data_IF_074149931624
#
_entry.id   IF_074149931624
#
_cell.length_a   1.000
_cell.length_b   1.000
_cell.length_c   1.000
_cell.angle_alpha   90.00
_cell.angle_beta   90.00
_cell.angle_gamma   90.00
#
_symmetry.space_group_name_H-M   'P 1'
#
loop_
_entity.id
_entity.type
_entity.pdbx_description
1 polymer ?
#
# COMPACT_ATOMS: atom_id res chain seq x y z
N UNK A 1 -12.69 6.49 -24.41
CA UNK A 1 -13.60 7.82 -23.89
C UNK A 1 -13.50 8.33 -22.38
N UNK A 2 -12.76 8.76 -21.78
CA UNK A 2 -12.90 9.05 -20.77
C UNK A 2 -14.46 8.52 -19.88
N UNK A 3 -15.07 7.91 -19.02
CA UNK A 3 -16.31 7.65 -18.53
C UNK A 3 -16.93 9.30 -17.89
N UNK A 4 -17.77 9.93 -18.11
CA UNK A 4 -17.88 10.88 -16.98
C UNK A 4 -18.07 11.07 -15.43
N UNK A 5 -18.40 9.62 -15.16
CA UNK A 5 -18.29 9.11 -13.86
C UNK A 5 -17.14 8.94 -13.02
N UNK A 6 -16.57 8.87 -13.93
CA UNK A 6 -14.84 8.65 -12.91
C UNK A 6 -14.52 9.83 -12.31
N UNK A 7 -15.16 11.28 -13.08
CA UNK A 7 -14.49 12.59 -12.47
C UNK A 7 -14.82 12.98 -10.79
N UNK A 8 -16.76 12.90 -10.52
CA UNK A 8 -16.42 13.02 -9.00
C UNK A 8 -15.56 12.50 -8.07
N UNK A 9 -14.66 11.19 -8.28
CA UNK A 9 -14.32 10.22 -8.22
C UNK A 9 -12.78 10.50 -7.54
N UNK A 10 -11.78 11.18 -8.79
CA UNK A 10 -10.55 11.50 -8.96
C UNK A 10 -10.86 13.05 -8.21
N UNK A 11 -11.86 13.74 -8.43
CA UNK A 11 -11.95 15.17 -7.66
C UNK A 11 -12.39 14.87 -6.13
N UNK A 12 -12.75 13.78 -5.64
CA UNK A 12 -12.92 14.17 -4.01
C UNK A 12 -11.63 13.24 -3.29
N UNK A 13 -11.09 12.31 -4.53
CA UNK A 13 -9.88 11.60 -3.58
C UNK A 13 -8.60 12.73 -3.74
N UNK A 14 -8.54 13.38 -5.01
CA UNK A 14 -7.40 14.45 -4.96
C UNK A 14 -7.35 15.57 -4.23
N UNK A 15 -8.87 16.18 -4.33
CA UNK A 15 -8.75 17.27 -3.00
C UNK A 15 -8.78 16.69 -1.89
N UNK A 16 -9.32 15.70 -1.31
CA UNK A 16 -8.75 15.21 0.14
C UNK A 16 -7.24 14.83 0.07
N UNK A 17 -6.73 14.01 -0.39
CA UNK A 17 -5.61 14.09 -0.43
C UNK A 17 -4.90 15.16 -0.47
N UNK A 18 -4.65 16.33 -1.61
CA UNK A 18 -4.42 17.85 -1.43
C UNK A 18 -4.52 18.66 -0.45
N UNK A 19 -5.50 18.75 0.29
CA UNK A 19 -5.98 19.41 1.30
C UNK A 19 -5.04 18.66 2.85
N UNK A 20 -4.79 17.48 2.47
CA UNK A 20 -4.06 16.28 3.87
C UNK A 20 -3.07 16.93 4.09
N UNK A 21 -2.30 17.52 2.68
CA UNK A 21 -0.79 17.43 2.92
C UNK A 21 -0.33 18.61 2.74
N UNK A 22 -1.63 19.60 2.02
CA UNK A 22 -1.24 20.84 2.05
C UNK A 22 -0.86 21.21 3.31
N UNK A 23 -2.26 20.65 4.35
CA UNK A 23 -1.92 20.68 5.88
C UNK A 23 -0.77 20.20 6.22
N UNK A 24 -0.23 18.77 6.41
CA UNK A 24 1.17 18.40 6.92
C UNK A 24 2.03 19.01 5.99
N UNK A 25 2.67 19.49 5.15
CA UNK A 25 3.44 19.52 4.82
C UNK A 25 3.90 21.88 5.04
N UNK A 26 2.68 21.92 5.10
CA UNK A 26 2.83 23.51 5.69
C UNK A 26 2.08 24.01 6.67
N UNK A 27 2.27 22.48 7.69
CA UNK A 27 2.33 22.38 8.99
C UNK A 27 3.41 23.27 10.03
N UNK A 28 3.50 24.34 10.30
CA UNK A 28 4.37 25.03 10.78
C UNK A 28 5.55 24.13 12.39
N UNK A 29 4.40 23.05 12.49
CA UNK A 29 5.20 22.36 13.46
C UNK A 29 6.24 21.67 12.99
N UNK A 30 6.02 20.74 12.02
CA UNK A 30 6.47 20.04 11.16
C UNK A 30 7.95 20.22 10.55
N UNK A 31 8.15 21.91 10.34
CA UNK A 31 9.27 22.48 9.36
C UNK A 31 10.31 22.75 10.54
N UNK A 32 9.60 23.09 11.90
CA UNK A 32 10.29 23.28 12.84
C UNK A 32 10.95 21.76 13.52
N UNK A 33 10.55 20.78 13.46
CA UNK A 33 10.56 19.82 13.66
C UNK A 33 12.72 19.28 12.42
N UNK A 34 11.79 19.21 11.23
CA UNK A 34 13.23 18.43 10.34
C UNK A 34 13.87 20.00 10.42
N UNK A 35 13.92 21.08 11.10
CA UNK A 35 14.98 22.24 10.76
C UNK A 35 16.01 21.42 12.38
N UNK A 36 15.07 21.18 13.38
CA UNK A 36 15.75 20.99 14.75
C UNK A 36 16.11 19.56 14.13
N UNK A 37 16.30 18.40 13.47
CA UNK A 37 16.41 17.44 13.26
C UNK A 37 17.60 17.60 12.32
N UNK A 38 17.60 18.07 11.07
CA UNK A 38 18.72 18.98 10.49
C UNK A 38 19.91 19.93 10.93
N UNK A 39 19.65 20.29 12.38
CA UNK A 39 20.35 21.06 12.92
C UNK A 39 21.33 20.03 14.15
N UNK A 40 20.77 19.23 14.48
CA UNK A 40 21.03 18.14 15.72
C UNK A 40 22.19 17.47 14.53
N UNK A 41 22.04 17.29 13.25
CA UNK A 41 22.88 16.15 12.78
C UNK A 41 24.67 15.80 12.50
N UNK A 42 25.07 14.59 13.21
CA UNK A 42 26.52 14.70 13.13
C UNK A 42 26.88 14.51 11.95
N UNK A 43 26.37 13.48 10.93
CA UNK A 43 26.95 13.90 9.40
C UNK A 43 27.51 14.70 8.54
N UNK A 44 28.72 14.36 8.72
CA UNK A 44 29.30 15.54 7.62
C UNK A 44 29.06 16.40 6.79
N UNK A 45 29.33 17.77 6.10
CA UNK A 45 28.79 18.19 5.06
C UNK A 45 28.54 17.58 3.87
N UNK A 46 29.56 16.51 3.46
CA UNK A 46 30.12 15.79 2.25
C UNK A 46 29.14 14.41 2.05
N UNK A 47 28.72 14.13 3.02
CA UNK A 47 27.67 12.64 3.15
C UNK A 47 27.22 12.74 2.10
N UNK A 48 26.46 11.88 0.66
CA UNK A 48 25.86 11.62 0.50
C UNK A 48 24.62 11.44 0.54
N UNK A 49 23.23 12.11 0.70
CA UNK A 49 22.16 12.24 1.01
C UNK A 49 21.75 12.45 2.69
N UNK A 50 22.59 13.39 2.78
CA UNK A 50 23.04 14.20 4.41
C UNK A 50 21.50 14.55 4.92
N UNK A 51 20.78 14.86 3.91
CA UNK A 51 19.53 15.68 4.06
C UNK A 51 18.30 14.62 4.55
N UNK A 52 18.86 13.51 3.98
CA UNK A 52 17.71 12.32 3.92
C UNK A 52 18.16 11.68 5.21
N UNK A 53 19.39 11.44 5.31
CA UNK A 53 19.59 10.57 6.38
C UNK A 53 19.53 11.39 7.75
N UNK A 54 19.83 12.35 8.12
CA UNK A 54 19.35 13.60 8.98
C UNK A 54 17.94 13.90 9.22
N UNK A 55 17.15 13.51 8.67
CA UNK A 55 15.66 13.66 8.90
C UNK A 55 15.17 12.61 9.02
N UNK A 56 15.33 11.20 8.27
CA UNK A 56 14.74 9.83 8.67
C UNK A 56 15.24 9.30 9.65
N UNK A 57 16.40 9.11 9.74
CA UNK A 57 16.75 8.87 10.99
C UNK A 57 16.27 8.94 12.64
N UNK A 58 16.94 10.31 12.69
CA UNK A 58 15.90 10.96 14.20
C UNK A 58 14.40 10.65 13.84
N UNK A 59 13.66 11.02 13.06
CA UNK A 59 12.12 10.86 12.54
C UNK A 59 11.64 9.61 12.69
N UNK A 60 11.97 8.29 12.57
CA UNK A 60 11.59 7.39 12.56
C UNK A 60 11.66 7.04 14.04
N UNK A 61 13.34 7.13 14.59
CA UNK A 61 13.65 6.92 16.20
C UNK A 61 12.78 7.14 16.79
N UNK A 62 11.97 8.66 17.08
CA UNK A 62 10.95 9.55 17.38
C UNK A 62 9.84 9.11 17.32
N UNK A 63 9.26 8.44 16.35
CA UNK A 63 8.16 7.59 15.49
C UNK A 63 8.12 6.30 16.74
N UNK A 64 9.26 5.24 16.30
CA UNK A 64 9.30 4.48 17.07
C UNK A 64 9.35 4.12 18.62
N UNK A 65 10.08 5.12 19.10
CA UNK A 65 10.17 5.06 20.68
C UNK A 65 8.48 5.85 21.18
N UNK A 66 7.86 5.76 20.58
CA UNK A 66 6.56 6.19 21.60
C UNK A 66 5.86 5.09 20.31
N UNK A 67 4.84 4.34 21.37
CA UNK A 67 3.47 3.40 21.42
C UNK A 67 2.69 3.71 20.46
N UNK A 68 2.19 4.67 20.48
CA UNK A 68 1.06 5.43 19.16
C UNK A 68 2.21 5.40 17.83
N UNK A 69 3.17 5.75 17.58
CA UNK A 69 4.01 5.33 16.63
C UNK A 69 4.22 4.58 16.23
N UNK A 70 4.64 3.43 17.07
CA UNK A 70 4.45 2.29 16.47
C UNK A 70 3.50 1.18 15.91
N UNK A 71 2.22 1.54 16.63
CA UNK A 71 1.20 1.47 16.04
C UNK A 71 0.68 1.47 14.95
N UNK A 72 0.51 3.16 14.76
CA UNK A 72 0.43 3.51 13.41
C UNK A 72 1.27 3.00 12.37
N UNK A 73 2.82 3.25 12.62
CA UNK A 73 3.71 2.37 11.63
C UNK A 73 3.43 1.06 11.07
N UNK A 74 2.91 0.16 12.19
CA UNK A 74 2.50 -0.90 12.05
C UNK A 74 1.02 -1.25 11.24
N UNK A 75 0.29 -0.23 11.69
CA UNK A 75 -1.21 -0.25 10.58
C UNK A 75 -1.16 0.69 8.99
N UNK A 76 -0.40 1.20 9.29
CA UNK A 76 0.76 1.89 8.13
C UNK A 76 1.50 0.98 7.33
N UNK A 77 1.99 0.08 7.12
CA UNK A 77 2.78 -1.01 6.78
C UNK A 77 1.75 -1.77 6.06
N UNK A 78 1.29 -2.38 7.36
CA UNK A 78 -0.31 -3.85 6.86
C UNK A 78 -1.13 -3.54 5.74
N UNK A 79 -1.59 -1.96 5.99
CA UNK A 79 -2.73 -1.54 4.91
C UNK A 79 -1.84 -0.89 3.55
N UNK A 80 -0.61 -0.56 3.81
CA UNK A 80 -0.32 -0.27 2.24
C UNK A 80 0.52 -1.28 1.85
N UNK A 81 0.46 -2.54 2.61
CA UNK A 81 1.43 -3.97 1.65
C UNK A 81 0.29 -4.66 0.85
N UNK A 82 -0.95 -4.33 1.42
CA UNK A 82 -2.55 -5.03 0.73
C UNK A 82 -2.47 -4.60 -0.20
N UNK A 83 -2.34 -3.15 -0.46
CA UNK A 83 -2.79 -2.13 -1.29
C UNK A 83 -1.74 -2.06 -2.55
N UNK A 84 0.09 -2.56 -1.77
CA UNK A 84 0.98 -2.22 -3.08
C UNK A 84 1.02 -3.13 -3.90
N UNK A 85 0.70 -5.17 -2.77
CA UNK A 85 0.51 -6.10 -3.71
C UNK A 85 -0.34 -6.33 -4.52
N UNK A 86 -1.78 -5.56 -4.50
CA UNK A 86 -2.72 -5.51 -5.70
C UNK A 86 -2.34 -5.06 -6.47
N UNK A 87 -1.44 -3.57 -6.35
CA UNK A 87 -1.05 -2.58 -7.76
C UNK A 87 -0.48 -3.79 -8.59
N UNK A 88 1.00 -4.06 -7.67
CA UNK A 88 1.84 -4.97 -8.33
C UNK A 88 1.11 -6.11 -9.18
N UNK A 89 0.44 -6.99 -8.75
CA UNK A 89 -0.21 -8.59 -9.22
C UNK A 89 -1.32 -7.44 -10.16
N UNK A 90 -1.42 -6.51 -10.35
CA UNK A 90 -2.63 -5.63 -11.69
C UNK A 90 -1.22 -5.35 -12.48
N UNK A 91 -0.29 -4.64 -12.19
CA UNK A 91 1.07 -4.30 -12.82
C UNK A 91 1.40 -5.25 -13.98
N UNK A 92 1.40 -7.00 -13.11
CA UNK A 92 1.85 -8.22 -13.92
C UNK A 92 0.87 -8.91 -14.54
N UNK A 93 -0.32 -7.97 -14.94
CA UNK A 93 -1.17 -8.35 -15.89
C UNK A 93 -0.70 -8.61 -17.29
N UNK A 94 -1.54 -9.37 -18.14
CA UNK A 94 -1.10 -9.19 -19.30
C UNK A 94 -1.69 -8.51 -20.13
N UNK A 95 -1.59 -7.17 -21.15
CA UNK A 95 -2.18 -6.15 -21.76
C UNK A 95 -2.73 -4.87 -20.94
N UNK A 96 -2.32 -4.81 -19.53
CA UNK A 96 -2.09 -3.89 -18.74
C UNK A 96 -1.39 -2.49 -19.21
N UNK A 97 -2.45 -0.90 -18.91
CA UNK A 97 -1.50 0.52 -19.04
C UNK A 97 -0.18 0.08 -18.49
N UNK A 98 0.66 0.89 -19.18
CA UNK A 98 2.09 1.33 -18.88
C UNK A 98 1.94 2.77 -17.72
N UNK A 99 0.78 2.64 -17.21
CA UNK A 99 0.30 3.58 -16.04
C UNK A 99 0.22 3.22 -14.99
N UNK A 100 0.02 1.52 -15.41
CA UNK A 100 -0.16 0.53 -13.65
C UNK A 100 1.27 -0.27 -14.07
N UNK A 101 2.45 0.37 -14.04
CA UNK A 101 3.60 -0.17 -14.52
C UNK A 101 4.70 -0.02 -13.22
N UNK A 102 5.21 -0.99 -12.61
CA UNK A 102 5.82 -1.77 -11.20
C UNK A 102 6.88 -0.76 -11.44
N UNK A 103 7.71 0.32 -12.51
CA UNK A 103 8.53 1.39 -11.95
C UNK A 103 7.89 2.62 -11.36
N UNK A 104 6.87 2.90 -12.13
CA UNK A 104 5.84 4.13 -11.50
C UNK A 104 5.60 3.41 -10.00
N UNK A 105 5.20 2.77 -9.67
CA UNK A 105 5.11 1.75 -8.24
C UNK A 105 5.63 2.81 -7.19
N UNK A 106 7.11 1.78 -7.64
CA UNK A 106 8.47 1.72 -7.35
C UNK A 106 8.79 3.66 -7.47
N UNK A 107 8.88 4.33 -7.61
CA UNK A 107 9.10 5.61 -7.94
C UNK A 107 8.19 6.42 -7.44
N UNK A 108 6.78 5.89 -7.26
CA UNK A 108 5.89 6.44 -5.82
C UNK A 108 6.29 6.81 -4.55
N UNK A 109 6.30 5.18 -4.59
CA UNK A 109 6.70 4.73 -3.36
C UNK A 109 7.84 5.28 -2.75
N UNK A 110 8.91 5.17 -3.57
CA UNK A 110 10.43 5.71 -3.06
C UNK A 110 10.30 7.68 -3.25
N UNK A 111 9.67 8.52 -3.46
CA UNK A 111 8.70 9.53 -3.57
C UNK A 111 8.55 9.87 -2.19
N UNK A 112 7.41 8.73 -1.74
CA UNK A 112 6.75 8.88 -0.60
C UNK A 112 7.41 8.51 0.41
N UNK A 113 8.39 8.05 0.59
CA UNK A 113 9.10 7.05 1.47
C UNK A 113 9.84 7.71 2.69
N UNK A 114 9.65 8.97 2.59
CA UNK A 114 10.33 10.05 3.97
C UNK A 114 9.29 10.17 4.44
N UNK A 115 7.96 10.73 3.85
CA UNK A 115 6.87 11.39 4.57
C UNK A 115 5.91 11.28 3.40
N UNK A 116 4.95 10.57 3.71
CA UNK A 116 3.46 11.05 2.85
C UNK A 116 3.48 9.84 1.56
N UNK A 117 4.18 8.81 1.87
CA UNK A 117 3.39 7.87 0.28
C UNK A 117 1.66 7.16 0.73
N UNK A 118 1.14 7.14 1.90
CA UNK A 118 -0.05 7.61 1.97
C UNK A 118 -0.27 8.88 1.84
N UNK A 119 -0.08 9.83 2.02
CA UNK A 119 -0.17 11.12 1.79
C UNK A 119 -0.56 11.40 0.09
N UNK A 120 0.10 11.03 -0.59
CA UNK A 120 0.57 10.74 -2.04
C UNK A 120 -0.72 10.00 -2.98
N UNK A 121 -0.52 8.97 -2.37
CA UNK A 121 -1.44 7.90 -2.74
C UNK A 121 -2.92 8.25 -3.05
N UNK A 122 -4.06 9.27 -2.62
CA UNK A 122 -5.09 9.26 -2.86
C UNK A 122 -5.34 10.23 -4.43
N UNK A 123 -4.00 10.65 -4.38
CA UNK A 123 -3.90 11.37 -6.11
C UNK A 123 -3.36 10.52 -6.49
N UNK A 124 -2.00 9.55 -6.37
CA UNK A 124 -1.83 8.95 -7.17
C UNK A 124 -2.50 7.71 -8.04
N UNK A 125 -2.65 6.64 -6.95
CA UNK A 125 -3.64 5.78 -7.36
C UNK A 125 -4.50 5.75 -8.25
N UNK A 126 -6.01 6.26 -7.27
CA UNK A 126 -6.76 6.36 -7.73
C UNK A 126 -6.73 6.68 -9.50
N UNK A 127 -6.03 7.60 -9.48
CA UNK A 127 -5.76 8.47 -11.01
C UNK A 127 -5.16 7.51 -11.42
N UNK A 128 -3.93 7.12 -11.61
CA UNK A 128 -3.70 5.74 -12.21
C UNK A 128 -4.39 4.59 -12.61
N UNK A 129 -5.45 3.96 -11.69
CA UNK A 129 -6.32 3.35 -11.99
C UNK A 129 -7.07 3.56 -12.68
N UNK A 130 -7.43 4.57 -12.60
CA UNK A 130 -9.11 5.47 -13.41
C UNK A 130 -8.63 5.55 -14.92
N UNK A 131 -7.65 6.22 -14.68
CA UNK A 131 -6.47 6.23 -16.22
C UNK A 131 -6.45 5.09 -16.82
N UNK A 132 -5.78 3.75 -16.33
CA UNK A 132 -5.50 2.82 -16.83
C UNK A 132 -7.09 1.74 -17.30
N UNK A 133 -7.96 2.19 -16.27
CA UNK A 133 -9.42 1.63 -16.77
C UNK A 133 -9.65 2.35 -18.11
N UNK A 134 -9.70 3.44 -18.37
CA UNK A 134 -9.97 4.25 -19.56
C UNK A 134 -8.74 3.72 -20.72
N UNK A 135 -8.09 3.26 -20.72
CA UNK A 135 -7.36 3.36 -21.87
C UNK A 135 -7.38 1.59 -21.80
N UNK A 136 -8.29 0.49 -20.95
CA UNK A 136 -8.70 -0.33 -21.84
C UNK A 136 -9.25 -1.35 -22.51
N UNK A 137 -9.01 -1.99 -22.93
CA UNK A 137 -9.64 -2.58 -24.19
C UNK A 137 -11.15 -2.83 -23.50
N UNK A 138 -12.20 -2.15 -24.58
CA UNK A 138 -13.99 -2.33 -24.00
C UNK A 138 -14.80 -3.84 -24.09
N UNK A 139 -13.77 -4.55 -24.32
CA UNK A 139 -13.37 -6.26 -24.71
C UNK A 139 -12.89 -7.01 -23.54
N UNK A 140 -12.03 -6.52 -22.80
CA UNK A 140 -11.08 -6.69 -22.19
C UNK A 140 -11.45 -6.68 -20.61
N UNK A 141 -12.66 -7.51 -20.54
CA UNK A 141 -13.51 -7.62 -19.53
C UNK A 141 -12.61 -7.61 -17.98
N UNK A 142 -11.58 -8.47 -18.30
CA UNK A 142 -10.85 -9.18 -17.27
C UNK A 142 -9.30 -9.24 -17.92
N UNK A 143 -8.51 -9.03 -17.83
CA UNK A 143 -7.02 -9.00 -18.43
C UNK A 143 -6.43 -10.74 -17.46
N UNK A 144 -5.60 -11.71 -18.43
CA UNK A 144 -5.28 -12.66 -18.28
C UNK A 144 -4.01 -12.69 -16.67
N UNK A 145 -4.17 -13.64 -15.71
CA UNK A 145 -3.15 -13.77 -14.62
C UNK A 145 -1.97 -13.10 -14.53
N UNK A 146 -1.38 -12.43 -14.04
CA UNK A 146 -0.18 -12.63 -14.20
C UNK A 146 0.94 -13.89 -14.35
N UNK A 147 2.02 -14.21 -14.56
CA UNK A 147 2.99 -15.40 -14.79
C UNK A 147 3.36 -15.71 -13.32
N UNK A 148 2.78 -17.06 -13.61
CA UNK A 148 3.51 -17.41 -11.91
C UNK A 148 4.95 -17.11 -11.32
N UNK A 149 6.00 -17.06 -11.96
CA UNK A 149 7.48 -16.74 -11.73
C UNK A 149 7.50 -15.11 -10.80
N UNK A 150 6.07 -13.95 -11.52
CA UNK A 150 5.57 -12.66 -11.31
C UNK A 150 5.67 -12.59 -9.87
N UNK A 151 3.97 -13.72 -10.01
CA UNK A 151 3.22 -13.43 -8.47
C UNK A 151 4.16 -14.09 -7.17
N UNK A 152 5.02 -15.46 -7.46
CA UNK A 152 6.16 -15.90 -6.56
C UNK A 152 6.92 -14.98 -6.13
N UNK A 153 7.53 -14.30 -6.90
CA UNK A 153 8.50 -13.18 -7.06
C UNK A 153 8.01 -11.78 -5.96
N UNK A 154 6.51 -11.52 -6.35
CA UNK A 154 5.88 -10.23 -5.78
C UNK A 154 5.59 -10.67 -4.30
N UNK A 155 5.08 -12.23 -4.17
CA UNK A 155 4.90 -12.41 -2.54
C UNK A 155 5.77 -12.65 -1.85
N UNK A 156 7.05 -12.90 -2.39
CA UNK A 156 8.24 -12.93 -1.37
C UNK A 156 8.98 -11.65 -1.39
N UNK A 157 9.13 -10.25 -1.93
CA UNK A 157 9.13 -9.26 -1.99
C UNK A 157 8.08 -8.45 -0.68
N UNK A 158 6.82 -8.81 -0.75
CA UNK A 158 6.12 -8.68 0.43
C UNK A 158 6.48 -9.14 1.84
N UNK A 159 6.93 -10.29 1.69
CA UNK A 159 7.82 -11.15 2.92
C UNK A 159 8.36 -10.55 3.44
N UNK A 160 9.34 -10.06 2.58
CA UNK A 160 10.52 -9.50 2.68
C UNK A 160 9.72 -8.20 3.92
N UNK A 161 9.27 -7.37 2.88
CA UNK A 161 8.46 -5.96 3.65
C UNK A 161 8.32 -5.83 4.79
N UNK A 162 7.41 -7.03 4.84
CA UNK A 162 6.71 -7.48 6.02
C UNK A 162 7.68 -7.80 7.24
N UNK A 163 8.73 -8.57 7.03
CA UNK A 163 10.19 -9.17 7.81
C UNK A 163 10.67 -7.35 8.36
N UNK A 164 11.00 -6.76 7.19
CA UNK A 164 11.83 -5.36 7.36
C UNK A 164 10.96 -4.91 7.91
N UNK A 165 9.37 -4.36 8.10
CA UNK A 165 8.64 -3.32 9.03
C UNK A 165 8.26 -3.89 10.84
N UNK A 166 8.45 -5.51 10.45
CA UNK A 166 8.78 -5.73 12.09
C UNK A 166 9.71 -5.63 12.55
N UNK A 167 10.70 -5.86 12.00
CA UNK A 167 12.29 -5.74 12.55
C UNK A 167 12.61 -4.10 12.75
N UNK A 168 12.06 -2.94 12.25
CA UNK A 168 12.43 -1.51 12.69
C UNK A 168 11.05 -1.64 14.01
N UNK A 169 10.09 -2.07 13.69
CA UNK A 169 8.80 -2.16 15.52
C UNK A 169 9.73 -2.66 16.35
N UNK A 170 10.27 -3.70 15.96
CA UNK A 170 10.75 -5.10 17.13
C UNK A 170 11.92 -5.09 17.56
N UNK A 171 12.81 -4.21 17.08
CA UNK A 171 14.46 -4.11 17.57
C UNK A 171 14.35 -2.54 18.75
N UNK A 172 14.96 -2.55 19.91
CA UNK A 172 15.36 -0.91 20.31
C UNK A 172 16.24 -0.16 19.81
N UNK A 173 15.28 0.99 20.01
CA UNK A 173 16.29 1.98 19.15
C UNK A 173 17.53 2.23 19.38
N UNK A 174 17.99 1.76 20.56
CA UNK A 174 18.99 1.77 21.28
C UNK A 174 20.14 0.69 20.41
N UNK A 175 20.11 -0.42 20.19
CA UNK A 175 20.44 -1.41 19.10
C UNK A 175 21.27 -0.73 17.81
N UNK A 176 22.42 -0.78 17.66
CA UNK A 176 23.05 -0.09 16.29
C UNK A 176 21.82 -1.40 15.33
N UNK A 177 21.34 -2.25 15.54
CA UNK A 177 20.92 -3.30 14.60
C UNK A 177 19.23 -2.12 14.05
N UNK A 178 19.30 -1.56 14.59
CA UNK A 178 18.02 -0.58 14.71
C UNK A 178 18.17 0.22 13.17
N UNK A 179 19.30 1.00 13.56
CA UNK A 179 20.07 1.96 12.69
C UNK A 179 19.81 0.85 10.82
N UNK A 180 20.50 -0.18 10.66
CA UNK A 180 20.43 -0.77 9.54
C UNK A 180 18.95 -1.51 9.10
N UNK A 181 18.21 -1.84 10.38
CA UNK A 181 16.42 -2.47 9.74
C UNK A 181 16.00 -0.99 9.19
N UNK A 182 15.80 0.30 9.98
CA UNK A 182 15.66 1.79 9.66
C UNK A 182 16.04 2.10 8.06
N UNK A 183 17.73 1.65 7.68
CA UNK A 183 18.05 2.16 6.22
C UNK A 183 17.49 0.76 5.32
N UNK A 184 17.21 -0.20 5.69
CA UNK A 184 16.84 -1.17 5.00
C UNK A 184 15.39 -1.07 4.69
N UNK A 185 14.18 -0.68 5.79
CA UNK A 185 13.20 0.01 5.68
C UNK A 185 12.74 0.89 4.37
N UNK A 186 14.14 2.25 4.75
CA UNK A 186 13.97 3.40 3.57
C UNK A 186 14.15 3.19 2.03
N UNK A 187 14.44 1.96 2.09
CA UNK A 187 15.26 1.19 0.35
C UNK A 187 14.03 0.14 0.43
N UNK A 188 13.33 -0.32 0.94
CA UNK A 188 12.27 -1.23 0.62
C UNK A 188 11.65 -1.17 -1.10
N UNK A 189 11.32 -0.20 -1.06
CA UNK A 189 10.65 -0.19 -2.71
C UNK A 189 11.68 -0.52 -3.88
N UNK A 190 12.90 -0.65 -3.66
CA UNK A 190 14.20 -0.59 -4.32
C UNK A 190 13.91 -1.75 -4.45
N UNK A 191 13.73 -2.86 -3.42
CA UNK A 191 13.40 -4.64 -3.34
C UNK A 191 12.30 -5.03 -4.82
N UNK A 192 11.27 -4.03 -4.89
CA UNK A 192 10.14 -4.02 -6.57
C UNK A 192 10.85 -4.18 -7.61
N UNK A 193 12.04 -3.32 -7.77
CA UNK A 193 12.49 -3.32 -8.81
C UNK A 193 12.89 -4.47 -9.94
N UNK A 194 13.06 -5.32 -8.98
CA UNK A 194 13.44 -6.76 -10.50
C UNK A 194 12.04 -6.81 -10.89
N UNK A 195 10.77 -6.61 -10.51
CA UNK A 195 9.46 -7.00 -10.57
C UNK A 195 9.41 -6.56 -12.51
N UNK A 196 10.20 -5.04 -12.91
CA UNK A 196 9.94 -4.34 -13.91
C UNK A 196 10.68 -5.22 -15.21
N UNK A 197 11.47 -5.63 -14.91
CA UNK A 197 12.12 -6.72 -15.49
C UNK A 197 11.68 -8.27 -15.93
N UNK A 198 11.00 -8.52 -14.84
CA UNK A 198 10.57 -10.55 -15.42
C UNK A 198 9.70 -9.98 -16.47
N UNK A 199 9.56 -11.02 -17.31
CA UNK A 199 8.33 -11.27 -18.62
C UNK A 199 6.84 -11.20 -18.00
N UNK A 200 6.44 -10.16 -18.39
CA UNK A 200 4.56 -10.48 -18.36
C UNK A 200 4.02 -11.17 -19.57
N UNK A 201 4.62 -11.83 -20.13
CA UNK A 201 4.17 -12.49 -21.10
C UNK A 201 3.12 -14.27 -20.75
N UNK A 202 2.01 -14.23 -20.71
CA UNK A 202 1.37 -15.54 -20.91
C UNK A 202 1.76 -17.04 -21.40
N UNK A 203 2.66 -17.63 -20.11
CA UNK A 203 3.15 -19.00 -20.93
C UNK A 203 1.45 -20.27 -20.64
N UNK A 204 1.48 -20.93 -22.33
CA UNK A 204 0.10 -21.19 -22.07
C UNK A 204 -0.33 -21.80 -21.72
N UNK A 205 0.74 -22.75 -20.79
CA UNK A 205 0.21 -24.10 -19.99
C UNK A 205 -0.10 -23.80 -18.24
N UNK A 206 -0.09 -22.45 -18.08
CA UNK A 206 -0.03 -22.17 -16.75
C UNK A 206 -1.24 -21.69 -15.88
N UNK A 207 -2.25 -20.97 -17.31
CA UNK A 207 -3.32 -20.20 -16.65
C UNK A 207 -4.51 -20.36 -15.65
N UNK A 208 -4.42 -21.80 -15.01
CA UNK A 208 -5.38 -22.16 -14.02
C UNK A 208 -4.80 -22.43 -12.99
N UNK A 209 -3.58 -22.48 -12.45
CA UNK A 209 -2.63 -22.11 -11.22
C UNK A 209 -2.28 -21.06 -10.85
N UNK A 210 -2.08 -19.85 -11.98
CA UNK A 210 -2.06 -18.66 -11.07
C UNK A 210 -2.76 -17.86 -10.73
N UNK A 211 -3.86 -17.69 -11.06
CA UNK A 211 -5.16 -17.02 -10.09
C UNK A 211 -5.35 -17.60 -8.57
N UNK A 212 -4.84 -19.05 -8.54
CA UNK A 212 -5.75 -19.69 -7.19
C UNK A 212 -4.13 -19.06 -5.90
N UNK A 213 -2.97 -18.88 -6.57
CA UNK A 213 -1.67 -18.80 -5.67
C UNK A 213 -2.14 -17.18 -5.37
N UNK A 214 -2.93 -16.32 -6.40
CA UNK A 214 -3.10 -15.06 -5.96
C UNK A 214 -4.39 -15.07 -4.71
N UNK A 215 -5.13 -15.83 -5.31
CA UNK A 215 -6.15 -16.01 -3.59
C UNK A 215 -5.66 -16.29 -2.23
N UNK A 216 -4.91 -17.27 -2.73
CA UNK A 216 -4.40 -18.04 -1.25
C UNK A 216 -3.86 -16.59 -0.63
N UNK A 217 -2.65 -16.30 -1.34
CA UNK A 217 -1.81 -15.14 -0.45
C UNK A 217 -2.99 -14.13 -0.28
N UNK A 218 -3.58 -13.51 -0.93
CA UNK A 218 -4.67 -12.63 -0.32
C UNK A 218 -5.51 -13.17 0.99
N UNK A 219 -6.00 -14.58 0.97
CA UNK A 219 -6.38 -14.87 2.13
C UNK A 219 -5.33 -15.52 3.20
N UNK A 220 -4.12 -15.52 3.10
CA UNK A 220 -3.28 -15.10 3.90
C UNK A 220 -2.79 -14.39 4.70
N UNK A 221 -2.72 -12.97 3.88
CA UNK A 221 -2.49 -11.53 4.46
C UNK A 221 -3.78 -10.80 5.27
N UNK A 222 -5.29 -11.66 4.55
CA UNK A 222 -6.13 -11.31 5.58
C UNK A 222 -6.25 -11.61 7.08
N UNK A 223 -5.87 -12.68 7.26
CA UNK A 223 -5.46 -13.70 8.72
C UNK A 223 -4.18 -12.78 8.97
N UNK A 224 -3.22 -12.31 8.42
CA UNK A 224 -2.17 -11.92 9.09
C UNK A 224 -2.33 -10.15 9.27
N UNK A 225 -3.20 -9.59 8.70
CA UNK A 225 -3.92 -8.36 8.80
C UNK A 225 -4.88 -8.34 10.35
N UNK A 226 -5.61 -9.42 9.96
CA UNK A 226 -6.77 -9.29 11.04
C UNK A 226 -5.86 -9.50 12.24
N UNK A 227 -4.66 -10.23 12.37
CA UNK A 227 -3.84 -10.23 13.31
C UNK A 227 -3.39 -8.93 14.11
N UNK A 228 -2.63 -8.44 12.98
CA UNK A 228 -2.04 -7.27 12.98
C UNK A 228 -3.16 -6.18 13.79
N UNK A 229 -3.93 -5.96 13.05
CA UNK A 229 -4.98 -4.79 13.43
C UNK A 229 -5.33 -4.97 14.77
N UNK A 230 -5.90 -6.17 14.99
CA UNK A 230 -6.39 -6.27 16.47
C UNK A 230 -4.98 -6.42 17.42
N UNK A 231 -3.61 -6.38 17.29
CA UNK A 231 -2.47 -6.37 18.09
C UNK A 231 -2.32 -5.29 18.19
N UNK A 232 -2.21 -4.54 16.93
CA UNK A 232 -2.04 -2.91 16.97
C UNK A 232 -3.31 -2.11 17.63
N UNK A 233 -4.89 -2.04 18.29
CA UNK A 233 -5.93 -1.52 18.29
C UNK A 233 -5.72 -2.23 20.17
N UNK A 234 -5.73 -3.33 20.69
CA UNK A 234 -4.77 -3.47 22.00
C UNK A 234 -3.92 -2.52 22.60
N UNK A 235 -3.25 -2.76 21.70
CA UNK A 235 -1.57 -1.60 21.89
C UNK A 235 -1.67 -0.34 22.49
N UNK A 236 -3.04 0.35 21.30
CA UNK A 236 -3.37 1.46 21.26
C UNK A 236 -4.15 1.90 22.32
N UNK A 237 -4.99 0.96 22.64
CA UNK A 237 -6.14 0.96 23.37
C UNK A 237 -5.22 0.75 25.07
N UNK A 238 -4.25 0.28 25.53
CA UNK A 238 -3.36 0.11 26.35
C UNK A 238 -2.43 1.17 26.47
N UNK A 239 -2.25 2.20 25.46
CA UNK A 239 -1.48 3.48 25.69
C UNK A 239 -2.57 4.71 25.87
N UNK A 240 -3.46 4.17 25.60
CA UNK A 240 -4.45 5.41 25.79
C UNK A 240 -5.58 5.37 26.75
N UNK A 241 -5.06 4.10 27.84
CA UNK A 241 -5.80 4.05 28.50
C UNK A 241 -4.45 4.48 30.02
N UNK A 242 -3.18 4.26 29.62
CA UNK A 242 -1.96 4.53 30.69
C UNK A 242 -1.67 6.09 30.44
N UNK A 243 -2.39 6.75 29.19
CA UNK A 243 -1.84 8.44 29.21
C UNK A 243 -0.50 8.26 29.25
N UNK A 244 0.09 7.55 28.27
CA UNK A 244 1.75 7.59 28.17
C UNK A 244 2.08 8.23 27.24
N UNK A 245 1.57 7.85 25.95
CA UNK A 245 2.50 8.54 24.38
C UNK A 245 1.42 9.58 24.32
N UNK A 246 2.41 10.83 24.10
CA UNK A 246 1.94 12.21 23.43
C UNK A 246 2.20 12.04 21.80
N UNK A 247 0.94 12.51 21.17
CA UNK A 247 0.75 13.00 19.90
C UNK A 247 1.43 14.07 19.33
N UNK A 248 2.99 13.39 18.97
CA UNK A 248 3.79 14.06 18.17
C UNK A 248 4.33 14.40 17.18
N UNK A 249 4.76 15.46 16.66
CA UNK A 249 4.62 15.49 15.38
C UNK A 249 4.16 14.51 14.43
N UNK A 250 5.74 13.37 14.68
CA UNK A 250 5.77 12.01 13.50
C UNK A 250 4.63 11.30 13.98
N UNK A 251 3.94 11.21 15.00
CA UNK A 251 2.35 10.41 15.50
C UNK A 251 1.35 11.05 14.29
N UNK A 252 1.49 12.54 14.34
CA UNK A 252 0.12 13.13 13.86
C UNK A 252 0.51 12.87 12.12
N UNK A 253 1.62 12.79 11.49
CA UNK A 253 2.34 12.62 10.52
C UNK A 253 1.91 11.05 10.09
N UNK A 254 2.33 10.57 10.53
CA UNK A 254 1.72 8.75 10.44
C UNK A 254 0.47 8.70 10.39
N UNK A 255 -0.28 9.26 10.90
CA UNK A 255 -1.90 8.95 11.64
C UNK A 255 -2.41 9.41 9.88
N UNK A 256 -2.05 10.22 9.56
CA UNK A 256 -2.77 11.56 8.22
C UNK A 256 -1.77 10.46 6.95
N UNK A 257 -0.72 9.78 6.78
CA UNK A 257 0.14 8.90 6.22
C UNK A 257 -1.06 7.45 6.15
N UNK A 258 -1.42 6.95 7.04
CA UNK A 258 -2.48 5.88 7.12
C UNK A 258 -3.78 6.47 6.63
N UNK A 259 -4.18 7.76 6.98
CA UNK A 259 -5.44 8.41 6.76
C UNK A 259 -5.71 8.54 4.84
N UNK A 260 -4.35 8.64 3.96
CA UNK A 260 -4.04 8.89 3.04
C UNK A 260 -4.65 7.43 2.49
N UNK A 261 -4.16 6.55 2.79
CA UNK A 261 -4.30 5.23 2.49
C UNK A 261 -5.41 4.38 2.66
N UNK A 262 -6.02 4.75 3.75
CA UNK A 262 -7.55 4.35 3.32
C UNK A 262 -8.58 5.26 3.04
N UNK A 263 -8.42 6.52 2.17
CA UNK A 263 -8.88 7.49 1.25
C UNK A 263 -8.83 6.51 -0.37
N UNK A 264 -6.93 5.88 -0.35
CA UNK A 264 -6.87 5.78 -1.87
C UNK A 264 -7.86 4.24 -1.72
N UNK A 265 -7.78 3.57 -0.88
CA UNK A 265 -8.92 2.50 -0.93
C UNK A 265 -9.81 2.40 -1.35
N UNK A 266 -11.02 3.47 -0.98
CA UNK A 266 -12.17 3.82 -0.85
C UNK A 266 -11.63 4.32 -2.27
N UNK A 267 -11.16 5.36 -3.05
CA UNK A 267 -10.74 5.72 -4.31
C UNK A 267 -10.80 4.41 -5.09
N UNK A 268 -10.30 3.41 -4.93
CA UNK A 268 -9.96 2.13 -6.09
C UNK A 268 -11.27 1.24 -5.69
N UNK A 269 -11.68 1.63 -4.62
CA UNK A 269 -13.18 0.71 -4.14
C UNK A 269 -14.34 1.33 -5.08
N UNK A 270 -14.39 2.60 -5.04
CA UNK A 270 -15.00 3.75 -5.70
C UNK A 270 -15.17 3.62 -7.23
N UNK A 271 -14.25 3.34 -7.61
CA UNK A 271 -13.68 3.19 -9.23
C UNK A 271 -14.42 2.19 -9.78
N UNK A 272 -13.86 0.57 -8.60
CA UNK A 272 -14.90 -0.34 -9.02
C UNK A 272 -16.10 -0.77 -9.27
N UNK A 273 -16.61 -0.01 -8.59
CA UNK A 273 -18.45 0.27 -7.96
C UNK A 273 -18.83 0.87 -9.03
N UNK A 274 -18.23 1.79 -9.63
CA UNK A 274 -18.89 2.45 -10.55
C UNK A 274 -18.45 1.80 -12.23
N UNK A 275 -17.33 0.79 -12.38
CA UNK A 275 -17.36 -0.05 -13.33
C UNK A 275 -17.74 -1.84 -13.32
N UNK A 276 -18.61 -1.23 -12.57
CA UNK A 276 -19.83 -2.61 -11.76
C UNK A 276 -18.68 -3.75 -11.79
N UNK A 277 -17.60 -3.86 -11.30
CA UNK A 277 -16.59 -4.69 -11.21
C UNK A 277 -16.52 -4.89 -9.50
N UNK A 278 -17.03 -4.78 -9.01
CA UNK A 278 -17.31 -5.03 -7.76
C UNK A 278 -17.77 -6.44 -7.10
N UNK A 279 -17.06 -7.24 -6.07
CA UNK A 279 -17.27 -8.75 -6.45
C UNK A 279 -18.55 -8.82 -5.71
N UNK A 280 -19.24 -9.80 -5.51
CA UNK A 280 -20.68 -10.10 -4.82
C UNK A 280 -20.68 -10.08 -3.22
N UNK A 281 -21.10 -9.39 -2.57
CA UNK A 281 -21.31 -9.27 -0.98
C UNK A 281 -20.22 -8.51 -0.20
N UNK A 282 -19.64 -7.65 -1.17
CA UNK A 282 -18.71 -6.35 -1.16
C UNK A 282 -19.40 -5.16 -1.63
N UNK A 283 -20.74 -4.81 -1.62
CA UNK A 283 -21.58 -3.43 -1.61
C UNK A 283 -21.02 -3.03 -0.32
N UNK A 284 -21.04 -1.41 -0.57
CA UNK A 284 -20.76 -0.50 0.39
C UNK A 284 -21.30 -0.83 1.98
N UNK A 285 -22.37 -1.07 2.42
CA UNK A 285 -22.83 -1.21 3.65
C UNK A 285 -22.26 -2.97 4.27
N UNK A 286 -21.95 -4.03 3.08
CA UNK A 286 -20.89 -5.04 3.63
C UNK A 286 -19.63 -4.66 3.58
N UNK A 287 -18.94 -3.61 3.08
CA UNK A 287 -17.29 -2.94 2.85
C UNK A 287 -17.34 -2.63 4.31
N UNK A 288 -18.28 -1.75 4.69
CA UNK A 288 -17.63 -0.74 5.47
C UNK A 288 -18.10 -1.54 6.90
N UNK A 289 -19.61 -2.43 7.20
CA UNK A 289 -19.14 -3.24 8.63
C UNK A 289 -18.43 -4.30 8.63
N UNK A 290 -17.29 -4.66 7.45
CA UNK A 290 -15.94 -5.33 7.48
C UNK A 290 -14.66 -4.75 7.74
N UNK A 291 -14.94 -3.55 7.48
CA UNK A 291 -13.80 -2.78 7.65
C UNK A 291 -13.78 -2.10 9.10
N UNK A 292 -15.21 -2.11 10.18
CA UNK A 292 -15.29 -2.03 11.52
C UNK A 292 -14.82 -2.88 11.91
N UNK A 293 -15.09 -4.52 11.49
CA UNK A 293 -14.71 -5.62 12.45
C UNK A 293 -13.37 -6.32 12.67
N UNK A 294 -12.45 -6.32 11.33
CA UNK A 294 -11.44 -6.75 10.88
C UNK A 294 -10.41 -5.57 10.65
N UNK A 295 -10.82 -4.21 10.11
CA UNK A 295 -9.58 -3.32 9.97
C UNK A 295 -9.88 -3.37 8.52
N UNK A 296 -8.94 -2.36 8.25
CA UNK A 296 -8.80 -1.62 6.57
C UNK A 296 -8.18 -2.55 5.55
N UNK A 297 -7.60 -3.11 6.35
CA UNK A 297 -5.80 -4.06 5.50
C UNK A 297 -7.02 -5.42 5.51
N UNK A 298 -7.61 -6.03 6.58
CA UNK A 298 -8.09 -7.26 6.13
C UNK A 298 -9.21 -7.43 5.22
N UNK A 299 -10.19 -6.03 5.53
CA UNK A 299 -11.06 -5.69 4.42
C UNK A 299 -10.40 -5.58 3.19
N UNK A 300 -9.30 -4.95 2.91
CA UNK A 300 -9.02 -4.90 1.28
C UNK A 300 -8.42 -6.15 0.80
N UNK A 301 -8.23 -6.89 2.12
CA UNK A 301 -7.32 -8.31 1.39
C UNK A 301 -8.63 -9.27 0.99
N UNK A 302 -9.64 -9.87 1.58
CA UNK A 302 -10.77 -9.89 2.04
C UNK A 302 -11.80 -9.67 0.29
N UNK A 303 -11.26 -8.44 -0.09
CA UNK A 303 -12.01 -7.99 -1.03
C UNK A 303 -11.10 -8.53 -2.55
N UNK A 304 -10.10 -8.22 -2.43
CA UNK A 304 -8.91 -8.57 -3.43
C UNK A 304 -9.40 -10.00 -3.76
N UNK A 305 -8.81 -11.32 -2.63
CA UNK A 305 -9.33 -12.27 -2.59
C UNK A 305 -10.40 -13.05 -3.50
N UNK A 306 -11.52 -12.10 -2.92
CA UNK A 306 -13.09 -12.79 -3.33
C UNK A 306 -13.21 -11.67 -5.13
N UNK A 307 -12.23 -10.97 -5.47
CA UNK A 307 -12.55 -10.26 -7.06
C UNK A 307 -11.52 -11.49 -7.83
N UNK A 308 -10.73 -12.20 -7.28
CA UNK A 308 -9.14 -12.95 -7.90
C UNK A 308 -9.73 -14.30 -7.91
N UNK A 309 -11.08 -14.78 -7.35
CA UNK A 309 -11.91 -15.83 -7.27
C UNK A 309 -12.94 -15.93 -8.29
N UNK A 310 -13.24 -14.29 -8.53
CA UNK A 310 -14.66 -14.47 -9.55
C UNK A 310 -13.30 -14.47 -10.83
N UNK A 311 -12.34 -13.85 -11.43
CA UNK A 311 -11.02 -13.80 -12.11
C UNK A 311 -11.30 -15.24 -12.56
N UNK A 312 -10.60 -16.09 -11.42
CA UNK A 312 -10.96 -17.60 -11.73
C UNK A 312 -12.18 -18.50 -12.20
N UNK A 313 -13.47 -18.01 -11.57
CA UNK A 313 -14.54 -18.64 -12.13
C UNK A 313 -14.75 -18.09 -13.54
N UNK A 314 -14.50 -16.54 -14.06
CA UNK A 314 -14.47 -16.59 -15.90
C UNK A 314 -13.29 -17.12 -16.62
N UNK A 315 -12.28 -17.38 -15.65
CA UNK A 315 -11.35 -17.97 -16.68
C UNK A 315 -11.37 -19.58 -17.53
N UNK A 316 -12.23 -19.95 -15.69
CA UNK A 316 -12.65 -21.60 -15.79
C UNK A 316 -14.12 -21.21 -17.30
N UNK A 317 -14.79 -20.83 -16.77
CA UNK A 317 -15.45 -20.49 -17.80
C UNK A 317 -15.42 -20.33 -19.43
N UNK A 318 -14.72 -19.11 -19.62
CA UNK A 318 -14.19 -18.80 -20.49
C UNK A 318 -13.07 -20.12 -21.68
N UNK A 319 -12.27 -20.91 -20.87
CA UNK A 319 -11.85 -21.90 -21.20
C UNK A 319 -12.19 -23.06 -21.94
N UNK A 320 -13.66 -23.39 -21.11
CA UNK A 320 -15.03 -24.77 -21.67
C UNK A 320 -15.34 -23.95 -23.01
N UNK A 321 -15.27 -22.63 -23.55
CA UNK A 321 -15.84 -21.77 -24.70
C UNK A 321 -14.84 -22.35 -25.69
N UNK A 322 -13.70 -22.79 -25.43
CA UNK A 322 -12.71 -22.61 -26.79
C UNK A 322 -12.60 -24.67 -27.36
N UNK A 323 -13.88 -25.18 -26.98
CA UNK A 323 -13.64 -27.03 -27.15
C UNK A 323 -15.28 -26.97 -27.74
N UNK A 324 -15.75 -25.94 -28.07
CA UNK A 324 -16.67 -25.89 -28.71
C UNK A 324 -16.57 -25.40 -30.29
#
# INVERSE_FOLDING_TARGET
MFNPSFIPIIVASTTGGLLLGRKALLDPQMDAVFKSYLSSCTYGPNTPFRGLICILEPFFKDLVTNELGKGFLTAFGTTGSVMSLHLYLRAGQHGRSAFLSPILFTLNTLAGQVMGAGFTSPVVIPTLLALAKTFEPANAKRPAPPPYAYIVTTLFMHFCVFAISMSLTGIPVTDPKWVYANYIFQLFPLIFLPLSFLPTKPKTDAQTETPTLSASAFRVLKFLHFCSWWGTAIGFVATLRAGTAPFTAPVRFMALDFAGFVISFVGGYLIDLVAGDVPAGFGPGPLALRALATGPASTLAAYFEARERENIKFAADAGLKKGE
#
